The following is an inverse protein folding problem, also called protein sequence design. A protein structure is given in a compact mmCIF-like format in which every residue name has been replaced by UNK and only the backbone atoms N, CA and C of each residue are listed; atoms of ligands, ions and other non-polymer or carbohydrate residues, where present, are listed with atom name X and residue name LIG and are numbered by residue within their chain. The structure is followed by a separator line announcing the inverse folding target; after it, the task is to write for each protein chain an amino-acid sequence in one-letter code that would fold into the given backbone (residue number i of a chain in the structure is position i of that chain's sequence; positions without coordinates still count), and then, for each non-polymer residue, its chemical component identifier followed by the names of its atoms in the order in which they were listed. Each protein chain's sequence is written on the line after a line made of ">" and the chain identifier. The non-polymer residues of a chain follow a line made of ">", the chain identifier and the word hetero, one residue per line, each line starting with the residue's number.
data_IF_736234745780
#
_entry.id   IF_736234745780
#
_cell.length_a   1.000
_cell.length_b   1.000
_cell.length_c   1.000
_cell.angle_alpha   90.00
_cell.angle_beta   90.00
_cell.angle_gamma   90.00
#
_symmetry.space_group_name_H-M   'P 1'
#
loop_
_entity.id
_entity.type
_entity.pdbx_description
1 polymer ?
#
# COMPACT_ATOMS: atom_id res chain seq x y z
N UNK A 1 12.43 -52.92 6.63
CA UNK A 1 12.79 -51.77 7.17
C UNK A 1 12.33 -50.67 6.03
N UNK A 2 11.92 -49.59 6.72
CA UNK A 2 10.15 -49.00 6.55
C UNK A 2 10.13 -48.30 5.04
N UNK A 3 9.23 -49.10 4.40
CA UNK A 3 7.70 -48.47 5.12
C UNK A 3 7.94 -46.95 4.04
N UNK A 4 6.17 -47.07 3.44
CA UNK A 4 5.50 -45.93 2.95
C UNK A 4 6.24 -44.75 1.48
N UNK A 5 5.10 -44.85 0.91
CA UNK A 5 5.61 -43.99 -0.29
C UNK A 5 4.73 -42.50 0.42
N UNK A 6 4.65 -41.53 0.19
CA UNK A 6 3.79 -40.28 0.43
C UNK A 6 4.14 -39.78 -0.98
N UNK A 7 3.65 -39.63 -1.34
CA UNK A 7 2.92 -38.00 -2.67
C UNK A 7 2.15 -37.55 -1.69
N UNK A 8 2.48 -36.54 -1.50
CA UNK A 8 1.05 -35.09 -1.26
C UNK A 8 2.53 -34.27 -1.21
N UNK A 9 2.25 -33.12 -1.51
CA UNK A 9 1.30 -32.27 -2.40
C UNK A 9 1.77 -30.31 -2.35
N UNK A 10 1.22 -29.75 -3.46
CA UNK A 10 1.36 -28.36 -2.99
C UNK A 10 1.23 -28.04 -1.76
N UNK A 11 1.83 -27.15 -1.46
CA UNK A 11 1.59 -26.16 0.11
C UNK A 11 1.85 -24.71 -1.29
N UNK A 12 1.05 -24.69 -1.08
CA UNK A 12 1.00 -22.67 -1.99
C UNK A 12 1.43 -22.08 -0.63
N UNK A 13 2.41 -20.70 -1.01
CA UNK A 13 2.50 -20.09 -0.03
C UNK A 13 1.43 -18.99 0.45
N UNK A 14 1.08 -19.94 1.54
CA UNK A 14 -0.41 -19.47 2.37
C UNK A 14 0.02 -17.64 2.12
N UNK A 15 -1.22 -16.95 2.19
CA UNK A 15 -1.17 -15.17 2.40
C UNK A 15 -0.48 -15.47 4.03
N UNK A 16 0.59 -15.49 4.99
CA UNK A 16 0.47 -14.84 6.10
C UNK A 16 -0.58 -13.59 6.20
N UNK A 17 -1.63 -14.27 6.31
CA UNK A 17 -3.10 -13.56 6.99
C UNK A 17 -2.59 -13.60 7.98
N UNK A 18 -1.94 -12.61 8.89
CA UNK A 18 -2.06 -11.87 10.33
C UNK A 18 -3.51 -11.59 10.52
N UNK A 19 -3.63 -12.68 11.40
CA UNK A 19 -5.19 -12.33 12.20
C UNK A 19 -4.75 -10.60 13.15
N UNK A 20 -4.68 -9.71 11.96
CA UNK A 20 -5.18 -8.23 12.08
C UNK A 20 -6.31 -7.99 13.58
N UNK A 21 -6.01 -8.06 14.92
CA UNK A 21 -6.72 -7.82 15.89
C UNK A 21 -7.89 -6.78 15.42
N UNK A 22 -8.97 -6.59 15.57
CA UNK A 22 -10.36 -6.45 14.88
C UNK A 22 -10.04 -4.81 15.52
N UNK A 23 -8.96 -3.95 14.86
CA UNK A 23 -8.64 -2.46 15.29
C UNK A 23 -10.40 -2.02 14.29
N UNK A 24 -11.66 -2.08 15.01
CA UNK A 24 -13.01 -1.75 14.01
C UNK A 24 -13.19 -0.60 15.15
N UNK A 25 -12.36 0.38 14.79
CA UNK A 25 -12.72 1.76 15.72
C UNK A 25 -12.06 3.09 14.93
N UNK A 26 -13.34 3.64 14.43
CA UNK A 26 -13.20 4.87 14.09
C UNK A 26 -12.22 6.42 14.65
N UNK A 27 -11.35 5.56 15.56
CA UNK A 27 -10.08 6.42 16.33
C UNK A 27 -9.33 6.99 15.24
N UNK A 28 -8.49 8.01 14.87
CA UNK A 28 -8.09 8.78 14.39
C UNK A 28 -7.06 8.91 15.06
N UNK A 29 -6.27 8.25 14.67
CA UNK A 29 -4.33 7.73 14.61
C UNK A 29 -3.72 9.21 14.11
N UNK A 30 -2.77 9.17 14.85
CA UNK A 30 -1.70 10.36 13.72
C UNK A 30 -0.23 9.12 12.95
N UNK A 31 0.46 9.07 12.11
CA UNK A 31 0.98 8.24 11.11
C UNK A 31 1.51 9.05 10.06
N UNK A 32 2.18 8.38 8.62
CA UNK A 32 2.80 8.79 7.74
C UNK A 32 2.98 7.32 6.65
N UNK A 33 2.61 8.11 5.67
CA UNK A 33 2.67 7.37 4.41
C UNK A 33 3.65 6.52 4.68
N UNK A 34 3.76 5.34 4.24
CA UNK A 34 5.30 4.25 3.96
C UNK A 34 5.34 3.55 2.80
N UNK A 35 3.46 3.36 2.28
CA UNK A 35 3.36 2.65 0.85
C UNK A 35 2.43 3.27 0.18
N UNK A 36 2.69 3.59 -1.17
CA UNK A 36 1.87 3.86 -2.66
C UNK A 36 1.63 2.89 -3.52
N UNK A 37 0.68 2.09 -4.26
CA UNK A 37 0.42 1.54 -4.97
C UNK A 37 -0.96 2.10 -5.94
N UNK A 38 -0.44 1.84 -6.97
CA UNK A 38 -1.69 1.30 -8.47
C UNK A 38 -1.68 0.33 -8.99
N UNK A 39 -2.79 -0.53 -9.22
CA UNK A 39 -2.98 -1.42 -9.84
C UNK A 39 -3.79 -1.69 -10.59
N UNK A 40 -3.77 -2.49 -12.07
CA UNK A 40 -4.82 -2.17 -12.88
C UNK A 40 -5.44 -3.71 -12.51
N UNK A 41 -7.16 -3.95 -12.83
CA UNK A 41 -7.33 -5.33 -12.36
C UNK A 41 -8.49 -5.89 -13.71
N UNK A 42 -7.89 -6.34 -13.94
CA UNK A 42 -8.66 -7.12 -15.22
C UNK A 42 -9.42 -8.56 -14.68
N UNK A 43 -10.69 -8.38 -15.07
CA UNK A 43 -11.62 -9.82 -14.90
C UNK A 43 -12.42 -10.09 -16.12
N UNK A 44 -11.96 -11.41 -16.13
CA UNK A 44 -12.21 -12.42 -17.65
C UNK A 44 -12.25 -13.80 -16.49
N UNK A 45 -13.85 -14.39 -17.57
CA UNK A 45 -14.44 -16.11 -17.31
C UNK A 45 -13.93 -16.32 -15.55
N UNK A 46 -14.81 -15.33 -14.29
CA UNK A 46 -14.24 -16.20 -13.09
C UNK A 46 -13.01 -16.52 -13.07
N UNK A 47 -12.13 -15.68 -13.52
CA UNK A 47 -10.52 -15.35 -13.04
C UNK A 47 -10.15 -13.15 -13.10
N UNK A 48 -9.73 -13.45 -11.74
CA UNK A 48 -9.03 -11.92 -11.72
C UNK A 48 -8.07 -11.99 -11.85
N UNK A 49 -7.02 -11.04 -12.69
CA UNK A 49 -6.40 -10.80 -12.42
C UNK A 49 -5.44 -9.58 -12.04
N UNK A 50 -4.60 -9.01 -11.50
CA UNK A 50 -4.01 -8.16 -11.03
C UNK A 50 -2.24 -7.88 -11.88
N UNK A 51 -2.27 -6.58 -11.96
CA UNK A 51 -1.40 -6.09 -12.93
C UNK A 51 -0.75 -4.43 -12.01
N UNK A 52 0.37 -4.72 -11.68
CA UNK A 52 1.12 -3.59 -11.08
C UNK A 52 1.62 -2.58 -11.60
N UNK A 53 0.95 -1.43 -11.97
CA UNK A 53 1.71 -0.28 -12.49
C UNK A 53 2.55 0.44 -11.73
N UNK A 54 2.71 1.02 -10.89
CA UNK A 54 3.53 1.40 -10.17
C UNK A 54 3.50 1.03 -7.99
N UNK A 55 4.62 0.88 -7.74
CA UNK A 55 4.71 0.76 -6.40
C UNK A 55 6.15 1.66 -5.93
N UNK A 56 5.70 2.32 -4.94
CA UNK A 56 6.34 3.09 -3.46
C UNK A 56 6.90 2.79 -2.15
N UNK A 57 7.51 2.32 -1.90
CA UNK A 57 8.04 1.97 -0.44
C UNK A 57 8.98 2.86 0.26
N UNK A 58 8.75 2.94 1.42
CA UNK A 58 9.99 3.66 1.87
C UNK A 58 10.01 3.05 3.20
N UNK A 59 11.13 2.94 3.73
CA UNK A 59 11.83 3.08 4.63
C UNK A 59 11.24 3.79 5.99
N UNK A 60 10.91 2.92 7.22
CA UNK A 60 10.60 3.98 8.29
C UNK A 60 11.87 4.91 8.78
N UNK A 61 13.00 5.34 8.48
CA UNK A 61 13.24 6.81 8.28
C UNK A 61 13.72 7.12 6.98
N UNK A 62 13.69 8.46 6.42
CA UNK A 62 14.00 9.30 5.69
C UNK A 62 15.81 8.60 4.86
N UNK A 63 16.28 9.02 6.10
CA UNK A 63 17.57 9.01 6.16
C UNK A 63 18.76 7.89 5.63
N UNK A 64 17.74 6.92 5.43
CA UNK A 64 18.78 5.69 5.30
C UNK A 64 18.30 5.11 4.05
N UNK A 65 17.56 5.48 3.18
CA UNK A 65 17.51 5.00 1.51
C UNK A 65 16.30 6.07 0.97
N UNK A 66 16.62 6.22 -0.34
CA UNK A 66 15.52 6.68 -0.92
C UNK A 66 14.43 5.64 -1.54
N UNK A 67 13.07 6.35 -1.38
CA UNK A 67 11.76 5.00 -1.71
C UNK A 67 12.58 4.63 -2.99
N UNK A 68 12.27 2.91 -2.76
CA UNK A 68 11.92 2.01 -3.12
C UNK A 68 11.18 1.94 -4.55
N UNK A 69 11.13 1.68 -5.67
CA UNK A 69 9.80 1.93 -7.07
C UNK A 69 10.35 0.69 -7.74
N UNK A 70 9.13 0.06 -7.89
CA UNK A 70 8.67 -0.81 -8.89
C UNK A 70 7.33 -0.07 -9.86
N UNK A 71 7.95 0.22 -10.70
CA UNK A 71 7.36 0.79 -12.25
C UNK A 71 7.10 -0.11 -13.35
N UNK A 72 6.01 -0.35 -14.06
CA UNK A 72 6.53 -1.28 -15.46
C UNK A 72 6.29 -0.37 -16.44
N UNK A 73 7.15 -0.83 -17.33
CA UNK A 73 8.05 0.09 -18.21
C UNK A 73 7.01 0.34 -19.61
N UNK A 74 5.49 -0.45 -19.67
CA UNK A 74 4.50 0.09 -20.56
C UNK A 74 3.87 1.72 -20.02
N UNK A 75 4.38 1.95 -18.56
CA UNK A 75 3.51 3.02 -18.13
C UNK A 75 4.91 4.22 -17.79
N UNK A 76 5.57 3.77 -18.06
CA UNK A 76 6.74 4.67 -17.43
C UNK A 76 7.08 6.32 -17.58
N UNK A 77 6.51 6.22 -19.36
CA UNK A 77 6.19 7.84 -19.21
C UNK A 77 5.17 8.88 -18.60
N UNK A 78 4.63 8.08 -18.19
CA UNK A 78 3.25 9.07 -17.44
C UNK A 78 3.59 9.22 -16.20
N UNK A 79 4.96 8.39 -15.46
CA UNK A 79 5.45 9.15 -14.43
C UNK A 79 6.65 9.45 -14.36
N UNK A 80 6.95 10.58 -14.49
CA UNK A 80 8.33 11.90 -14.36
C UNK A 80 8.75 11.72 -13.68
N UNK A 81 8.01 11.43 -12.48
CA UNK A 81 8.70 11.24 -11.02
C UNK A 81 8.13 10.32 -10.27
N UNK A 82 8.95 9.16 -10.64
CA UNK A 82 8.15 8.20 -10.08
C UNK A 82 8.14 7.78 -7.91
N UNK A 83 8.71 8.25 -7.75
CA UNK A 83 9.43 8.46 -6.03
C UNK A 83 7.89 9.39 -5.60
N UNK A 84 7.02 9.89 -6.56
CA UNK A 84 6.37 10.67 -6.31
C UNK A 84 4.91 10.81 -7.14
N UNK A 85 4.09 9.31 -7.36
CA UNK A 85 3.42 9.08 -8.38
C UNK A 85 2.08 10.52 -7.66
N UNK A 86 1.58 10.76 -8.77
CA UNK A 86 0.10 11.48 -8.90
C UNK A 86 0.35 11.00 -10.64
N UNK A 87 -1.31 10.83 -10.17
CA UNK A 87 -2.52 10.80 -11.56
C UNK A 87 -3.01 11.62 -11.82
N UNK A 88 -2.94 12.25 -12.95
CA UNK A 88 -3.69 13.02 -13.60
C UNK A 88 -5.03 12.51 -14.11
N UNK A 89 -6.05 13.89 -14.45
CA UNK A 89 -7.25 13.27 -14.77
C UNK A 89 -7.28 12.26 -16.32
N UNK A 90 -6.33 12.73 -17.25
CA UNK A 90 -5.87 11.95 -18.31
C UNK A 90 -5.54 10.18 -18.35
N UNK A 91 -4.31 10.46 -17.30
CA UNK A 91 -4.08 9.14 -16.95
C UNK A 91 -4.63 8.34 -16.09
N UNK A 92 -5.91 8.54 -15.22
CA UNK A 92 -7.01 7.63 -14.78
C UNK A 92 -7.50 7.41 -15.64
N UNK A 93 -8.01 8.20 -16.90
CA UNK A 93 -8.82 7.93 -17.98
C UNK A 93 -8.36 6.37 -18.82
N UNK A 94 -7.08 6.99 -19.24
CA UNK A 94 -6.20 6.08 -19.64
C UNK A 94 -6.40 4.52 -19.25
N UNK A 95 -6.09 4.08 -17.75
CA UNK A 95 -6.15 3.10 -16.85
C UNK A 95 -7.40 2.47 -16.87
N UNK A 96 -8.24 3.13 -16.99
CA UNK A 96 -9.43 2.94 -17.17
C UNK A 96 -10.19 2.14 -18.37
N UNK A 97 -10.09 2.80 -19.92
CA UNK A 97 -9.93 2.49 -20.71
C UNK A 97 -9.31 0.48 -21.05
N UNK A 98 -7.81 0.63 -20.11
CA UNK A 98 -7.25 -0.86 -20.41
C UNK A 98 -7.70 -1.48 -19.09
N UNK A 99 -8.22 -1.43 -17.76
CA UNK A 99 -8.72 -2.28 -16.99
C UNK A 99 -9.96 -1.61 -16.40
N UNK A 100 -10.34 -3.37 -16.41
CA UNK A 100 -12.07 -3.10 -15.95
C UNK A 100 -11.92 -2.34 -14.47
N UNK A 101 -11.24 -2.17 -13.87
CA UNK A 101 -10.78 -1.55 -12.62
C UNK A 101 -9.47 -0.90 -12.15
N UNK A 102 -9.70 0.07 -11.51
CA UNK A 102 -8.26 0.60 -11.34
C UNK A 102 -8.28 1.10 -9.71
N UNK A 103 -7.32 0.34 -9.30
CA UNK A 103 -7.04 0.36 -7.32
C UNK A 103 -5.86 1.57 -7.42
N UNK A 104 -6.44 2.10 -6.34
CA UNK A 104 -5.42 3.15 -5.60
C UNK A 104 -5.31 2.85 -4.29
N UNK A 105 -4.15 2.62 -3.88
CA UNK A 105 -3.42 2.12 -2.15
C UNK A 105 -2.44 2.91 -1.86
N UNK A 106 -2.77 3.20 -0.63
CA UNK A 106 -2.10 4.10 0.65
C UNK A 106 -1.77 2.87 1.52
N UNK A 107 -0.59 2.89 2.35
CA UNK A 107 -0.07 2.89 2.92
C UNK A 107 -0.03 3.59 4.49
N UNK A 108 -0.45 3.26 5.24
CA UNK A 108 -0.19 4.28 6.53
C UNK A 108 0.59 3.66 7.59
N UNK A 109 1.53 3.91 8.19
CA UNK A 109 2.17 3.64 8.92
C UNK A 109 2.25 4.21 10.60
N UNK A 110 2.00 3.96 11.46
CA UNK A 110 1.44 4.40 13.07
C UNK A 110 2.60 4.26 14.20
N UNK A 111 2.49 4.63 14.91
CA UNK A 111 2.91 3.45 16.71
C UNK A 111 1.68 3.59 17.11
N UNK A 112 0.88 3.83 17.03
CA UNK A 112 -0.68 3.84 17.54
C UNK A 112 -1.06 1.99 17.03
N UNK A 113 -0.78 1.77 16.17
CA UNK A 113 -0.88 0.63 15.29
C UNK A 113 0.18 -0.44 15.35
N UNK A 114 0.79 -0.64 16.41
CA UNK A 114 1.94 -1.23 16.81
C UNK A 114 1.63 -2.39 17.25
N UNK A 115 1.72 -3.85 17.05
CA UNK A 115 1.72 -4.93 17.91
C UNK A 115 2.63 -4.93 18.51
N UNK A 116 2.38 -6.25 19.85
CA UNK A 116 3.07 -6.33 20.69
C UNK A 116 4.91 -6.45 20.62
N UNK A 117 5.95 -5.90 21.00
CA UNK A 117 7.18 -5.93 20.56
C UNK A 117 7.32 -5.00 18.95
N UNK A 118 6.36 -4.33 18.74
CA UNK A 118 6.79 -3.50 17.38
C UNK A 118 6.73 -1.84 17.81
N UNK A 119 7.72 -1.32 17.31
CA UNK A 119 7.55 0.24 17.15
C UNK A 119 6.54 1.11 16.86
N UNK A 120 6.46 0.01 15.40
CA UNK A 120 4.86 1.00 14.31
C UNK A 120 3.80 -0.28 14.09
N UNK A 121 2.85 -0.06 13.48
CA UNK A 121 2.01 -1.04 12.88
C UNK A 121 1.41 -0.38 11.73
N UNK A 122 1.77 -1.17 10.58
CA UNK A 122 1.03 -0.58 8.93
C UNK A 122 -0.07 -0.86 8.58
N UNK A 123 -0.81 -0.38 7.82
CA UNK A 123 -2.44 -0.60 7.28
C UNK A 123 -2.07 -0.04 5.71
N UNK A 124 -1.66 -1.20 4.67
CA UNK A 124 -2.19 -1.07 3.65
C UNK A 124 -3.57 -0.96 2.69
N UNK A 125 -4.59 -0.25 2.26
CA UNK A 125 -5.89 -0.38 2.06
C UNK A 125 -6.15 0.33 0.61
N UNK A 126 -7.11 0.21 -0.04
CA UNK A 126 -7.71 1.25 -1.24
C UNK A 126 -8.48 2.11 -0.58
N UNK A 127 -7.77 3.35 -1.81
CA UNK A 127 -8.31 4.54 -1.45
C UNK A 127 -8.55 5.51 -2.81
N UNK A 128 -9.31 6.24 -2.69
CA UNK A 128 -9.53 7.14 -4.20
C UNK A 128 -8.23 7.84 -5.06
N UNK A 129 -8.67 8.15 -5.96
CA UNK A 129 -7.55 8.73 -6.48
C UNK A 129 -7.25 10.19 -5.91
N UNK A 130 -8.09 10.92 -5.64
CA UNK A 130 -7.89 11.88 -4.71
C UNK A 130 -7.21 12.25 -3.75
N UNK A 131 -7.21 10.95 -2.65
CA UNK A 131 -6.39 10.71 -1.36
C UNK A 131 -5.35 10.65 -2.13
N UNK A 132 -5.16 9.22 -3.12
CA UNK A 132 -3.93 8.51 -3.36
C UNK A 132 -2.78 10.06 -3.84
N UNK A 133 -3.43 11.16 -4.69
CA UNK A 133 -2.81 12.34 -4.83
C UNK A 133 -1.96 13.28 -3.61
N UNK A 134 -3.19 13.45 -2.91
CA UNK A 134 -2.96 14.12 -1.83
C UNK A 134 -1.82 14.26 -0.87
N UNK A 135 -1.37 13.07 -0.75
CA UNK A 135 0.04 12.34 -0.22
C UNK A 135 0.98 12.26 -0.83
N UNK A 136 2.09 12.15 0.07
CA UNK A 136 3.22 10.90 -0.62
C UNK A 136 4.17 10.53 0.37
N UNK A 137 4.79 9.60 -0.20
CA UNK A 137 5.64 8.48 0.78
C UNK A 137 6.19 9.86 2.48
N UNK A 138 6.37 9.34 3.41
CA UNK A 138 6.98 10.32 4.37
C UNK A 138 5.73 11.23 4.80
N UNK A 139 4.68 11.87 4.16
CA UNK A 139 3.77 12.68 4.59
C UNK A 139 3.22 12.33 5.50
N UNK A 140 2.97 13.21 6.96
CA UNK A 140 2.29 13.08 7.97
C UNK A 140 0.88 12.79 7.22
N UNK A 141 -0.23 12.22 8.32
CA UNK A 141 -1.59 12.59 8.34
C UNK A 141 -1.91 12.05 9.55
N UNK A 142 -3.65 12.84 9.61
CA UNK A 142 -4.44 11.72 10.40
C UNK A 142 -5.26 10.90 9.25
N UNK A 143 -5.48 9.90 10.15
CA UNK A 143 -6.16 8.36 9.36
C UNK A 143 -6.59 7.91 10.29
N UNK A 144 -8.08 6.99 9.66
CA UNK A 144 -8.50 6.18 10.23
C UNK A 144 -8.64 5.19 9.57
N UNK A 145 -8.76 3.84 9.88
CA UNK A 145 -9.34 2.72 8.99
C UNK A 145 -10.85 1.46 9.68
N UNK A 146 -11.27 1.27 9.24
CA UNK A 146 -12.39 0.13 9.26
C UNK A 146 -11.61 -1.43 9.29
N UNK A 147 -10.42 -1.62 8.61
CA UNK A 147 -9.65 -2.75 8.67
C UNK A 147 -10.37 -3.03 6.52
N UNK A 148 -10.87 -2.35 6.09
CA UNK A 148 -11.57 -2.11 4.21
C UNK A 148 -11.24 -1.12 3.85
N UNK A 149 -10.94 0.22 4.50
CA UNK A 149 -10.94 1.57 3.80
C UNK A 149 -10.13 2.02 4.49
N UNK A 150 -9.34 3.27 4.18
CA UNK A 150 -8.43 4.06 5.13
C UNK A 150 -9.08 5.40 4.44
N UNK A 151 -9.92 6.35 5.55
CA UNK A 151 -9.99 7.64 5.15
C UNK A 151 -8.54 8.78 5.88
N UNK A 152 -8.14 9.68 5.09
CA UNK A 152 -7.30 10.48 5.33
C UNK A 152 -8.09 11.75 5.82
N UNK A 153 -8.01 11.85 7.17
CA UNK A 153 -8.63 13.31 7.50
C UNK A 153 -7.89 14.76 7.25
N UNK A 154 -6.81 14.64 7.75
CA UNK A 154 -5.72 15.76 7.56
C UNK A 154 -4.30 15.24 6.79
N UNK A 155 -3.82 16.31 6.27
CA UNK A 155 -2.45 16.23 5.88
C UNK A 155 -1.87 17.19 6.72
N UNK A 156 -0.62 16.87 7.60
CA UNK A 156 -0.35 17.32 8.31
C UNK A 156 1.61 18.40 8.28
N UNK A 157 1.93 17.39 7.28
CA UNK A 157 3.03 17.84 6.49
C UNK A 157 4.18 17.15 6.16
N UNK A 158 5.65 16.70 6.73
CA UNK A 158 6.59 15.75 6.95
C UNK A 158 6.59 15.04 8.20
N UNK A 159 6.24 13.72 8.49
CA UNK A 159 6.42 12.90 9.61
C UNK A 159 8.02 13.02 10.17
N UNK A 160 7.81 13.64 11.60
CA UNK A 160 9.41 13.97 12.16
C UNK A 160 9.67 12.34 12.56
N UNK A 161 10.38 11.92 11.78
CA UNK A 161 11.13 10.54 12.80
C UNK A 161 11.72 11.14 13.46
N UNK A 162 11.67 10.03 15.17
CA UNK A 162 12.49 10.43 16.50
C UNK A 162 14.13 10.47 15.96
N UNK A 163 14.98 11.09 16.04
CA UNK A 163 16.32 11.30 16.16
C UNK A 163 16.37 10.27 17.52
N UNK A 164 17.08 8.81 17.24
CA UNK A 164 17.68 8.04 18.81
C UNK A 164 18.91 9.24 19.24
N UNK A 165 19.14 9.75 19.71
CA UNK A 165 19.97 10.58 20.68
C UNK A 165 20.88 9.11 21.33
#
# INVERSE_FOLDING_TARGET
>A
MPSRRTVLGAVGVGLASGVAGCLSGSQRVSGYIQYKSIAGVIERSNRRREESIISVDASYEPSESPPDVSLDDEWADYFPAPRMPVVPESLDADLRNEFDSVRYVVGVTSPEWADEGESVGSFNVATSRENFNRVQVHTEVTASSDGTYLTIHSVDGLWEFGSED
#
